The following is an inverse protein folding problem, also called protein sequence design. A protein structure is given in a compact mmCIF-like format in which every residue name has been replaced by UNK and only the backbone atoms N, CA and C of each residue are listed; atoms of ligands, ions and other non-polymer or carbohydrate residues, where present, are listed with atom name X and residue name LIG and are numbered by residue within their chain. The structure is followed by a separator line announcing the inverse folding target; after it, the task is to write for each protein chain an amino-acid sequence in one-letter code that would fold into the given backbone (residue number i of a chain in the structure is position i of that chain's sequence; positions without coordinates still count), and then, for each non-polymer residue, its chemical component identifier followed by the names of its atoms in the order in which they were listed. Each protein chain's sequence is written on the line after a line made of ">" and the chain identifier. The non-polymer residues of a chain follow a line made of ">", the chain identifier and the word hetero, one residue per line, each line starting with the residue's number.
data_IF_508983419890
#
_entry.id   IF_508983419890
#
_cell.length_a   1.000
_cell.length_b   1.000
_cell.length_c   1.000
_cell.angle_alpha   90.00
_cell.angle_beta   90.00
_cell.angle_gamma   90.00
#
_symmetry.space_group_name_H-M   'P 1'
#
loop_
_entity.id
_entity.type
_entity.pdbx_description
1 polymer ?
#
# COMPACT_ATOMS: atom_id res chain seq x y z
N UNK A 1 18.48 13.43 7.36
CA UNK A 1 19.11 14.78 8.16
C UNK A 1 18.00 15.78 8.87
N UNK A 2 16.74 15.71 8.73
CA UNK A 2 15.88 16.40 9.62
C UNK A 2 15.26 15.36 10.77
N UNK A 3 15.13 13.96 9.87
CA UNK A 3 14.24 13.12 11.14
C UNK A 3 15.82 12.61 12.05
N UNK A 4 16.92 13.00 12.13
CA UNK A 4 18.14 12.97 12.86
C UNK A 4 17.73 14.02 14.20
N UNK A 5 17.83 15.15 13.39
CA UNK A 5 17.82 16.14 14.33
C UNK A 5 16.52 16.23 15.10
N UNK A 6 15.01 15.84 14.66
CA UNK A 6 13.95 15.55 15.40
C UNK A 6 14.50 14.46 16.75
N UNK A 7 15.35 13.40 16.78
CA UNK A 7 15.77 12.37 17.31
C UNK A 7 16.76 12.42 18.06
N UNK A 8 17.69 13.67 18.18
CA UNK A 8 18.86 14.20 18.39
C UNK A 8 19.59 12.74 18.42
N UNK A 9 20.05 11.99 17.41
CA UNK A 9 20.74 11.47 17.29
C UNK A 9 21.56 11.63 15.78
N UNK A 10 22.86 11.10 15.82
CA UNK A 10 23.88 11.22 14.70
C UNK A 10 24.13 10.19 13.41
N UNK A 11 24.47 10.27 12.73
CA UNK A 11 24.78 8.81 11.46
C UNK A 11 25.18 8.01 12.23
N UNK A 12 26.26 7.97 13.13
CA UNK A 12 27.28 6.96 13.91
C UNK A 12 26.63 6.38 14.68
N UNK A 13 25.26 6.73 15.08
CA UNK A 13 24.49 6.14 15.90
C UNK A 13 23.69 5.27 15.22
N UNK A 14 23.72 4.93 13.85
CA UNK A 14 22.91 4.20 12.85
C UNK A 14 23.71 2.97 12.82
N UNK A 15 23.22 1.58 13.68
CA UNK A 15 24.41 0.51 13.17
C UNK A 15 23.95 -0.13 11.52
N UNK A 16 22.62 0.28 10.98
CA UNK A 16 22.62 -0.28 10.04
C UNK A 16 21.43 0.66 9.28
N UNK A 17 21.51 1.37 7.82
CA UNK A 17 20.69 2.14 7.02
C UNK A 17 20.03 1.12 6.00
N UNK A 18 18.93 0.79 6.20
CA UNK A 18 18.33 0.33 4.86
C UNK A 18 17.17 1.69 4.07
N UNK A 19 17.18 1.06 2.70
CA UNK A 19 16.54 1.68 1.59
C UNK A 19 15.65 0.43 1.12
N UNK A 20 14.13 0.97 0.63
CA UNK A 20 13.46 0.49 0.09
C UNK A 20 12.21 1.47 -0.76
N UNK A 21 11.68 0.77 -1.70
CA UNK A 21 11.08 1.43 -3.11
C UNK A 21 12.08 1.85 -3.66
N UNK A 22 11.30 3.50 -4.05
CA UNK A 22 12.35 3.85 -5.14
C UNK A 22 13.57 4.55 -4.77
N UNK A 23 13.57 3.89 -3.21
CA UNK A 23 15.14 4.33 -2.76
C UNK A 23 16.36 3.51 -3.15
N UNK A 24 16.64 3.26 -4.07
CA UNK A 24 17.88 2.66 -5.09
C UNK A 24 18.75 3.30 -5.63
N UNK A 25 18.75 4.40 -6.01
CA UNK A 25 19.79 5.48 -5.61
C UNK A 25 20.09 6.10 -5.08
N UNK A 26 19.44 6.06 -3.56
CA UNK A 26 20.06 6.62 -2.29
C UNK A 26 21.95 6.10 -2.24
N UNK A 27 22.60 6.94 -2.33
CA UNK A 27 23.87 6.55 -2.33
C UNK A 27 24.49 6.07 -0.61
N UNK A 28 24.09 6.56 0.38
CA UNK A 28 23.90 7.04 2.31
C UNK A 28 23.43 5.69 2.30
N UNK A 29 23.33 4.33 1.97
CA UNK A 29 22.67 3.48 2.92
C UNK A 29 23.52 1.90 3.19
N UNK A 30 23.58 1.50 3.53
CA UNK A 30 23.80 0.17 3.63
C UNK A 30 23.34 -1.32 2.92
N UNK A 31 22.16 -1.28 2.91
CA UNK A 31 21.68 -2.43 2.17
C UNK A 31 19.92 -1.19 1.19
N UNK A 32 19.86 -2.33 0.08
CA UNK A 32 18.71 -1.63 -0.60
C UNK A 32 17.60 -3.37 -0.34
N UNK A 33 16.33 -3.04 0.08
CA UNK A 33 15.27 -4.38 -0.30
C UNK A 33 14.20 -3.53 -0.85
N UNK A 34 14.00 -4.80 -1.66
CA UNK A 34 12.62 -4.61 -2.89
C UNK A 34 11.32 -3.82 -1.67
N UNK A 35 10.90 -3.37 -2.14
CA UNK A 35 9.08 -2.91 -1.62
C UNK A 35 8.36 -4.26 -1.33
N UNK A 36 8.77 -5.28 -2.03
CA UNK A 36 7.80 -6.86 -1.56
C UNK A 36 8.14 -7.50 -0.36
N UNK A 37 9.42 -7.26 -0.77
CA UNK A 37 10.36 -7.86 0.59
C UNK A 37 9.96 -7.18 1.89
N UNK A 38 10.07 -5.80 1.85
CA UNK A 38 9.79 -5.12 2.87
C UNK A 38 8.42 -4.77 3.27
N UNK A 39 7.58 -4.34 2.08
CA UNK A 39 5.86 -4.68 2.92
C UNK A 39 5.48 -5.61 3.39
N UNK A 40 5.74 -7.22 3.17
CA UNK A 40 5.63 -8.49 3.97
C UNK A 40 5.88 -8.50 4.62
N UNK A 41 7.35 -8.10 5.64
CA UNK A 41 7.55 -8.32 6.65
C UNK A 41 7.49 -7.02 7.51
N UNK A 42 6.58 -5.88 7.01
CA UNK A 42 5.94 -4.66 7.83
C UNK A 42 4.85 -5.10 8.12
N UNK A 43 4.09 -5.34 6.57
CA UNK A 43 2.89 -5.97 7.24
C UNK A 43 2.44 -7.17 8.47
N UNK A 44 3.71 -8.20 8.17
CA UNK A 44 3.40 -9.34 9.09
C UNK A 44 3.55 -8.94 10.40
N UNK A 45 4.47 -7.70 10.57
CA UNK A 45 5.01 -6.42 12.00
C UNK A 45 3.71 -6.24 12.38
N UNK A 46 3.08 -5.93 11.77
CA UNK A 46 1.94 -5.13 11.84
C UNK A 46 0.70 -5.77 12.47
N UNK A 47 0.62 -7.11 11.59
CA UNK A 47 -0.38 -7.71 11.83
C UNK A 47 0.21 -9.37 11.92
N UNK A 48 0.59 -10.07 13.02
CA UNK A 48 1.78 -11.51 13.12
C UNK A 48 0.89 -12.70 12.22
N UNK A 49 -0.46 -12.86 12.27
CA UNK A 49 -1.38 -13.45 12.35
C UNK A 49 -1.20 -13.35 10.39
N UNK A 50 -0.84 -12.15 9.69
CA UNK A 50 -1.25 -12.16 8.20
C UNK A 50 -0.79 -13.23 7.16
N UNK A 51 -1.48 -13.61 6.79
CA UNK A 51 -0.90 -14.65 5.61
C UNK A 51 -0.69 -14.09 4.17
N UNK A 52 -1.83 -13.30 3.71
CA UNK A 52 -1.39 -12.36 2.91
C UNK A 52 -1.27 -10.26 3.41
N UNK A 53 -0.25 -9.81 2.86
CA UNK A 53 -0.25 -8.74 2.81
C UNK A 53 -0.23 -8.23 1.24
N UNK A 54 -1.01 -6.76 1.30
CA UNK A 54 -1.48 -5.96 0.23
C UNK A 54 -1.11 -4.65 0.42
N UNK A 55 0.12 -3.89 -0.24
CA UNK A 55 0.63 -3.08 -0.48
C UNK A 55 -0.10 -2.30 -1.35
N UNK A 56 -1.03 -1.53 -1.24
CA UNK A 56 -1.58 -0.65 -1.66
C UNK A 56 -1.33 0.88 -1.82
N UNK A 57 0.25 1.04 -2.74
CA UNK A 57 0.64 2.52 -2.66
C UNK A 57 0.22 3.02 -4.06
N UNK A 58 1.36 4.73 -4.20
CA UNK A 58 0.78 5.15 -5.57
C UNK A 58 0.92 4.80 -6.66
N UNK A 59 1.62 3.79 -6.99
CA UNK A 59 2.06 3.83 -8.51
C UNK A 59 1.38 2.16 -8.58
N UNK A 60 1.41 1.60 -7.89
CA UNK A 60 0.87 0.18 -8.03
C UNK A 60 0.25 -0.60 -6.89
N UNK A 61 -0.61 -1.51 -7.12
CA UNK A 61 -1.18 -2.71 -5.79
C UNK A 61 -0.60 -3.84 -5.76
N UNK A 62 0.13 -4.35 -5.07
CA UNK A 62 0.88 -5.75 -5.16
C UNK A 62 0.24 -7.05 -3.79
N UNK A 63 -0.18 -7.83 -4.26
CA UNK A 63 -0.92 -8.36 -3.08
C UNK A 63 0.51 -9.96 -3.01
N UNK A 64 0.67 -10.28 -1.70
CA UNK A 64 2.40 -10.54 -1.38
C UNK A 64 1.57 -11.69 -0.56
N UNK A 65 1.67 -13.34 -0.48
CA UNK A 65 1.30 -14.45 0.16
C UNK A 65 2.64 -14.31 0.88
N UNK A 66 2.37 -14.68 2.13
CA UNK A 66 3.86 -14.48 3.12
C UNK A 66 4.11 -16.00 3.94
N UNK A 67 5.04 -15.94 4.62
CA UNK A 67 5.23 -17.42 5.50
C UNK A 67 5.04 -17.05 6.74
N UNK A 68 5.08 -17.83 7.79
CA UNK A 68 4.73 -17.39 9.36
C UNK A 68 6.07 -16.67 9.52
N UNK A 69 7.42 -16.71 8.70
CA UNK A 69 8.85 -16.21 9.22
C UNK A 69 9.00 -14.69 8.30
N UNK A 70 7.72 -14.20 7.96
CA UNK A 70 7.36 -13.01 6.93
C UNK A 70 8.09 -13.00 5.47
N UNK A 71 8.40 -14.20 5.25
CA UNK A 71 8.95 -13.99 3.86
C UNK A 71 7.93 -14.29 2.83
N UNK A 72 8.30 -13.80 1.47
CA UNK A 72 7.40 -13.73 0.52
C UNK A 72 7.57 -14.99 -0.40
N UNK A 73 6.25 -15.76 -0.26
CA UNK A 73 6.06 -17.27 -1.20
C UNK A 73 5.65 -17.36 -2.08
N UNK A 74 4.59 -15.94 -2.56
CA UNK A 74 3.98 -15.70 -3.83
C UNK A 74 3.55 -14.29 -3.97
N UNK A 75 3.36 -13.77 -5.56
CA UNK A 75 2.70 -12.49 -5.52
C UNK A 75 2.14 -11.79 -6.88
N UNK A 76 1.14 -11.42 -6.17
CA UNK A 76 0.96 -10.51 -7.89
C UNK A 76 0.65 -8.95 -7.41
N UNK A 77 0.37 -8.30 -8.58
CA UNK A 77 0.35 -6.70 -8.47
C UNK A 77 -0.03 -6.04 -10.04
N UNK A 78 -0.97 -4.97 -10.20
CA UNK A 78 -0.86 -4.53 -10.97
C UNK A 78 0.19 -4.40 -11.82
N UNK A 79 -0.16 -3.56 -13.17
CA UNK A 79 0.55 -3.19 -14.16
C UNK A 79 0.92 -1.83 -13.51
N UNK A 80 1.98 -0.86 -13.57
CA UNK A 80 2.32 0.64 -13.37
C UNK A 80 1.40 1.61 -13.62
N UNK A 81 0.28 1.30 -14.78
CA UNK A 81 -1.04 1.90 -15.22
C UNK A 81 -1.64 2.41 -13.94
N UNK A 82 -1.46 3.89 -13.55
CA UNK A 82 -2.27 4.85 -12.25
C UNK A 82 -3.35 4.27 -11.96
N UNK A 83 -4.38 3.83 -13.28
CA UNK A 83 -5.78 3.55 -13.16
C UNK A 83 -6.42 2.98 -11.74
N UNK A 84 -5.41 2.16 -11.27
CA UNK A 84 -6.12 1.35 -10.07
C UNK A 84 -4.84 1.69 -8.84
N UNK A 85 -4.01 2.61 -9.09
CA UNK A 85 -3.13 3.24 -7.46
C UNK A 85 -3.69 4.32 -6.96
N UNK A 86 -3.24 4.78 -5.75
CA UNK A 86 -2.93 6.01 -4.99
C UNK A 86 -3.02 7.20 -5.97
N UNK A 87 -1.96 7.24 -6.97
CA UNK A 87 -1.81 8.34 -7.84
C UNK A 87 -3.20 8.45 -8.83
N UNK A 88 -3.83 7.90 -9.21
CA UNK A 88 -5.16 7.68 -9.30
C UNK A 88 -6.24 9.01 -8.47
N UNK A 89 -6.24 8.48 -7.45
CA UNK A 89 -7.23 8.97 -6.42
C UNK A 89 -6.24 10.45 -6.31
N UNK A 90 -5.41 10.83 -5.78
CA UNK A 90 -4.52 11.67 -6.36
C UNK A 90 -4.76 12.58 -7.01
N UNK A 91 -4.42 12.25 -8.43
CA UNK A 91 -5.18 12.93 -9.41
C UNK A 91 -6.33 13.75 -9.58
N UNK A 92 -7.34 13.11 -9.17
CA UNK A 92 -8.51 13.17 -9.09
C UNK A 92 -9.29 13.88 -7.95
N UNK A 93 -8.63 13.85 -6.66
CA UNK A 93 -8.49 14.84 -5.90
C UNK A 93 -8.39 15.93 -6.11
N UNK A 94 -7.12 16.09 -6.44
CA UNK A 94 -6.69 17.41 -7.16
C UNK A 94 -7.55 17.93 -7.95
N UNK A 95 -8.06 17.74 -8.38
CA UNK A 95 -9.26 18.08 -9.94
C UNK A 95 -10.46 18.11 -9.44
N UNK A 96 -10.76 17.82 -7.94
CA UNK A 96 -12.07 18.31 -7.35
C UNK A 96 -11.95 18.71 -6.55
N UNK A 97 -10.84 19.17 -6.33
CA UNK A 97 -10.50 20.40 -5.06
C UNK A 97 -10.85 19.77 -3.66
N UNK A 98 -10.09 19.17 -3.53
CA UNK A 98 -10.21 17.77 -2.61
C UNK A 98 -8.87 17.97 -1.82
N UNK A 99 -8.56 17.72 -0.69
CA UNK A 99 -6.93 17.32 0.05
C UNK A 99 -7.59 15.80 0.28
N UNK A 100 -5.76 15.35 -0.06
CA UNK A 100 -6.06 13.62 -0.04
C UNK A 100 -6.53 12.87 1.25
N UNK A 101 -6.45 13.80 2.39
CA UNK A 101 -7.02 14.08 3.91
C UNK A 101 -8.95 13.23 3.71
N UNK A 102 -9.12 14.27 2.76
CA UNK A 102 -10.94 14.54 2.98
C UNK A 102 -11.54 13.51 2.33
N UNK A 103 -10.80 12.62 1.25
CA UNK A 103 -11.14 12.00 0.06
C UNK A 103 -12.00 10.46 0.34
N UNK A 104 -11.28 10.07 1.53
CA UNK A 104 -12.14 9.31 2.40
C UNK A 104 -13.33 9.68 2.83
N UNK A 105 -13.65 10.89 3.50
CA UNK A 105 -14.50 11.32 4.48
C UNK A 105 -16.09 11.51 3.27
N UNK A 106 -15.35 12.65 2.55
CA UNK A 106 -16.31 12.46 1.14
C UNK A 106 -16.74 11.52 0.99
N UNK A 107 -15.66 10.43 0.24
CA UNK A 107 -16.55 9.39 -0.44
C UNK A 107 -17.91 8.45 0.58
N UNK A 108 -17.47 8.94 1.63
CA UNK A 108 -18.68 7.65 2.63
C UNK A 108 -20.23 8.65 2.37
N UNK A 109 -20.19 9.79 2.10
CA UNK A 109 -21.34 10.21 1.90
C UNK A 109 -21.99 10.21 0.44
N UNK A 110 -21.37 9.39 -0.05
CA UNK A 110 -22.16 9.34 -1.74
C UNK A 110 -23.34 8.36 -1.74
N UNK A 111 -24.48 8.63 -1.99
CA UNK A 111 -25.81 8.14 -2.27
C UNK A 111 -26.02 7.36 -3.30
N UNK A 112 -25.50 7.51 -4.13
CA UNK A 112 -25.96 7.05 -5.50
C UNK A 112 -24.21 6.83 -6.75
N UNK A 113 -23.08 6.40 -5.94
CA UNK A 113 -21.82 6.12 -6.90
C UNK A 113 -21.81 5.96 -8.51
N UNK A 114 -21.26 6.15 -9.23
CA UNK A 114 -21.20 6.51 -10.29
C UNK A 114 -19.79 5.93 -10.87
N UNK A 115 -19.69 4.67 -11.06
CA UNK A 115 -17.93 3.51 -11.26
C UNK A 115 -17.74 4.48 -12.46
N UNK A 116 -16.29 4.70 -12.95
CA UNK A 116 -15.95 4.92 -13.63
C UNK A 116 -15.12 3.24 -14.81
N UNK A 117 -14.66 4.24 -15.78
CA UNK A 117 -15.11 2.36 -16.92
C UNK A 117 -13.39 1.64 -16.32
N UNK A 118 -12.75 2.86 -15.50
CA UNK A 118 -11.23 1.71 -15.04
C UNK A 118 -10.51 0.76 -16.16
N UNK A 119 -10.17 1.54 -17.26
CA UNK A 119 -10.10 0.80 -18.49
C UNK A 119 -8.15 0.98 -17.88
N UNK A 120 -7.94 3.13 -18.32
CA UNK A 120 -6.72 3.38 -18.04
C UNK A 120 -7.05 4.82 -17.09
N UNK A 121 -5.88 5.01 -16.88
CA UNK A 121 -5.62 6.75 -15.82
C UNK A 121 -6.73 7.63 -16.54
N UNK A 122 -5.84 8.00 -17.91
CA UNK A 122 -6.34 9.15 -18.83
C UNK A 122 -7.86 8.97 -19.09
N UNK A 123 -8.46 7.59 -19.23
CA UNK A 123 -9.89 7.34 -19.66
C UNK A 123 -10.77 7.58 -18.50
N UNK A 124 -10.02 7.06 -17.27
CA UNK A 124 -10.92 7.25 -15.97
C UNK A 124 -10.79 8.43 -15.49
N UNK A 125 -9.75 9.35 -16.29
CA UNK A 125 -9.81 11.05 -15.92
C UNK A 125 -10.61 11.66 -16.91
N UNK A 126 -10.65 11.17 -17.94
CA UNK A 126 -11.89 11.20 -19.02
C UNK A 126 -13.29 11.14 -18.23
N UNK A 127 -13.86 10.05 -18.01
CA UNK A 127 -15.25 9.97 -17.29
C UNK A 127 -15.04 10.43 -15.92
N UNK A 128 -14.51 11.41 -15.32
CA UNK A 128 -14.48 12.21 -14.20
C UNK A 128 -14.99 13.05 -14.89
N UNK A 129 -14.55 13.69 -15.87
CA UNK A 129 -14.69 15.14 -16.67
C UNK A 129 -16.11 14.87 -16.84
N UNK A 130 -16.42 14.13 -17.59
CA UNK A 130 -17.47 13.84 -18.25
C UNK A 130 -19.10 13.19 -17.14
N UNK A 131 -18.28 13.07 -15.96
CA UNK A 131 -19.24 12.94 -14.46
C UNK A 131 -19.61 14.23 -13.96
N UNK A 132 -18.39 15.08 -13.71
CA UNK A 132 -18.81 16.71 -13.64
C UNK A 132 -19.70 17.74 -14.06
N UNK A 133 -19.07 17.67 -15.82
CA UNK A 133 -20.43 17.88 -16.94
C UNK A 133 -21.76 17.61 -16.98
N UNK A 134 -22.01 16.38 -15.98
CA UNK A 134 -23.32 15.55 -16.23
C UNK A 134 -24.35 15.77 -14.61
N UNK A 135 -23.00 16.90 -13.51
CA UNK A 135 -23.62 16.90 -12.44
C UNK A 135 -23.60 16.07 -11.58
N UNK A 136 -23.01 14.81 -11.72
CA UNK A 136 -22.53 14.40 -10.43
C UNK A 136 -21.82 14.85 -9.23
N UNK A 137 -22.22 14.57 -8.08
CA UNK A 137 -21.59 14.92 -7.17
C UNK A 137 -19.79 14.57 -6.50
N UNK A 138 -19.26 15.03 -6.06
CA UNK A 138 -18.37 15.07 -5.71
C UNK A 138 -18.02 13.69 -5.03
N UNK A 139 -18.48 13.39 -3.87
CA UNK A 139 -18.99 11.79 -2.67
C UNK A 139 -19.55 10.96 -4.02
N UNK A 140 -20.69 10.83 -4.96
CA UNK A 140 -20.52 9.64 -6.00
C UNK A 140 -19.45 9.54 -6.71
N UNK A 141 -18.27 10.53 -7.09
CA UNK A 141 -17.53 10.46 -8.49
C UNK A 141 -16.61 9.48 -7.52
N UNK A 142 -16.17 10.29 -6.22
CA UNK A 142 -15.15 9.66 -5.32
C UNK A 142 -15.29 8.39 -4.85
N UNK A 143 -16.77 7.89 -4.62
CA UNK A 143 -16.74 6.64 -3.96
C UNK A 143 -16.86 5.51 -5.18
N UNK A 144 -17.19 5.90 -6.48
CA UNK A 144 -17.44 5.02 -7.71
C UNK A 144 -15.63 4.84 -8.30
N UNK A 145 -14.59 5.67 -7.88
CA UNK A 145 -13.31 5.76 -7.81
C UNK A 145 -13.08 4.37 -7.13
N UNK A 146 -13.32 4.39 -5.65
CA UNK A 146 -12.84 3.61 -4.70
C UNK A 146 -13.72 2.77 -5.28
N UNK A 147 -14.60 1.89 -5.49
CA UNK A 147 -15.25 0.64 -5.95
C UNK A 147 -14.76 -0.18 -6.99
N UNK A 148 -14.09 0.78 -7.95
CA UNK A 148 -13.45 0.56 -9.20
C UNK A 148 -11.99 0.12 -8.64
N UNK A 149 -10.97 0.71 -7.98
CA UNK A 149 -10.23 0.01 -7.34
C UNK A 149 -10.40 -0.96 -6.55
N UNK A 150 -11.58 -0.74 -5.80
CA UNK A 150 -11.47 -1.88 -4.41
C UNK A 150 -11.82 -3.61 -6.00
N UNK A 151 -12.73 -3.29 -6.91
CA UNK A 151 -13.05 -4.68 -7.70
C UNK A 151 -11.78 -4.65 -8.05
N UNK A 152 -10.76 -4.46 -8.79
CA UNK A 152 -9.42 -4.71 -9.23
C UNK A 152 -8.55 -5.41 -7.87
N UNK A 153 -8.67 -4.96 -6.91
CA UNK A 153 -7.92 -5.50 -5.45
C UNK A 153 -8.50 -6.94 -5.00
N UNK A 154 -9.99 -7.18 -4.96
CA UNK A 154 -10.52 -8.62 -4.55
C UNK A 154 -10.26 -9.47 -6.03
N UNK A 155 -10.18 -9.45 -7.31
CA UNK A 155 -9.55 -9.97 -8.20
C UNK A 155 -7.91 -10.35 -8.11
N UNK A 156 -7.14 -9.11 -7.92
CA UNK A 156 -5.81 -9.49 -7.35
C UNK A 156 -5.44 -10.87 -6.56
N UNK A 157 -6.58 -10.65 -5.28
CA UNK A 157 -6.27 -11.25 -4.15
C UNK A 157 -6.93 -12.89 -4.94
N UNK A 158 -8.05 -12.45 -5.39
CA UNK A 158 -8.17 -14.27 -5.72
C UNK A 158 -7.36 -14.88 -6.91
N UNK A 159 -6.56 -14.20 -8.00
CA UNK A 159 -5.74 -14.71 -9.06
C UNK A 159 -4.62 -14.92 -8.12
N UNK A 160 -4.38 -14.48 -7.40
CA UNK A 160 -3.27 -14.88 -6.10
C UNK A 160 -3.40 -16.02 -5.43
N UNK A 161 -4.77 -16.56 -5.11
CA UNK A 161 -5.04 -17.71 -4.19
C UNK A 161 -4.80 -16.93 -2.48
N UNK A 162 -5.17 -15.85 -2.61
CA UNK A 162 -4.53 -15.45 -1.51
C UNK A 162 -5.39 -15.61 -0.11
N UNK A 163 -4.64 -16.40 0.87
CA UNK A 163 -5.12 -16.46 2.38
C UNK A 163 -4.97 -15.22 3.58
N UNK A 164 -6.22 -15.33 4.07
CA UNK A 164 -6.57 -14.82 4.98
C UNK A 164 -5.99 -15.25 6.39
N UNK A 165 -5.31 -14.27 7.77
CA UNK A 165 -6.17 -13.08 7.68
C UNK A 165 -5.18 -12.15 6.40
N UNK A 166 -5.79 -11.16 5.83
CA UNK A 166 -5.23 -9.86 5.30
C UNK A 166 -4.97 -8.63 5.94
N UNK A 167 -3.50 -8.56 5.32
CA UNK A 167 -3.29 -7.22 6.04
C UNK A 167 -3.04 -5.95 4.80
N UNK A 168 -3.82 -5.07 5.21
CA UNK A 168 -3.60 -3.56 4.45
C UNK A 168 -2.16 -3.02 4.67
N UNK A 169 -1.76 -2.07 3.75
CA UNK A 169 -0.56 -1.67 4.17
C UNK A 169 -0.67 -0.68 2.98
N UNK A 170 0.23 0.41 2.96
CA UNK A 170 0.44 1.88 1.56
C UNK A 170 -0.20 2.82 2.77
N UNK A 171 -0.42 4.11 1.60
CA UNK A 171 -0.98 4.96 1.75
C UNK A 171 -2.57 4.96 1.68
N UNK A 172 -3.11 4.05 0.59
CA UNK A 172 -4.34 3.76 0.30
C UNK A 172 -5.02 3.01 1.40
N UNK A 173 -4.47 2.45 2.33
CA UNK A 173 -4.95 1.99 3.48
C UNK A 173 -5.16 2.60 5.72
N UNK A 174 -5.03 3.57 4.98
CA UNK A 174 -5.55 4.68 5.73
C UNK A 174 -6.68 5.37 5.59
N UNK A 175 -7.05 5.39 3.70
CA UNK A 175 -8.64 5.75 3.83
C UNK A 175 -9.81 4.84 3.54
N UNK A 176 -10.33 5.49 4.59
CA UNK A 176 -11.74 4.83 5.52
C UNK A 176 -12.33 4.61 3.83
N UNK A 177 -12.79 5.41 3.21
CA UNK A 177 -13.41 5.38 2.22
C UNK A 177 -13.03 3.93 1.02
N UNK A 178 -11.60 3.80 1.41
CA UNK A 178 -11.84 2.78 0.43
C UNK A 178 -11.52 1.35 1.07
N UNK A 179 -11.17 1.88 2.46
CA UNK A 179 -11.60 0.57 2.98
C UNK A 179 -13.16 -0.14 3.11
N UNK A 180 -14.10 0.71 3.22
CA UNK A 180 -15.36 1.00 3.28
C UNK A 180 -15.68 0.04 1.70
N UNK A 181 -14.88 0.66 0.55
CA UNK A 181 -15.24 0.01 -0.49
C UNK A 181 -14.46 -1.12 -1.36
N UNK A 182 -13.51 -1.74 -0.47
CA UNK A 182 -12.94 -2.99 -0.49
C UNK A 182 -14.31 -3.95 0.13
N UNK A 183 -14.93 -3.58 1.63
CA UNK A 183 -15.77 -4.28 2.34
C UNK A 183 -16.76 -4.74 1.87
N UNK A 184 -17.72 -3.70 0.79
CA UNK A 184 -18.79 -4.18 0.28
C UNK A 184 -18.66 -4.72 -1.09
N UNK A 185 -17.37 -4.42 -1.63
CA UNK A 185 -16.68 -5.37 -2.75
C UNK A 185 -17.08 -6.92 -2.41
N UNK A 186 -16.30 -7.24 -1.11
CA UNK A 186 -16.01 -8.24 -0.42
C UNK A 186 -17.93 -9.13 -0.06
N UNK A 187 -18.69 -8.42 0.16
CA UNK A 187 -20.22 -8.98 0.47
C UNK A 187 -20.65 -8.78 -0.79
N UNK A 188 -20.87 -8.11 -1.90
CA UNK A 188 -20.88 -8.10 -3.39
C UNK A 188 -20.76 -9.62 -3.98
N UNK A 189 -19.43 -9.44 -4.05
CA UNK A 189 -18.90 -10.96 -4.52
C UNK A 189 -19.02 -12.56 -3.69
N UNK A 190 -19.19 -11.82 -2.57
CA UNK A 190 -19.62 -13.08 -1.53
C UNK A 190 -18.08 -13.51 -1.29
N UNK A 191 -17.39 -12.91 -1.47
CA UNK A 191 -15.64 -13.67 -0.89
C UNK A 191 -15.25 -13.30 0.36
N UNK A 192 -14.93 -14.80 1.08
CA UNK A 192 -14.32 -14.59 2.22
C UNK A 192 -12.94 -14.53 2.95
N UNK A 193 -12.65 -13.01 2.41
CA UNK A 193 -11.06 -12.67 2.87
C UNK A 193 -11.68 -11.71 3.97
N UNK A 194 -10.78 -12.22 5.61
CA UNK A 194 -10.49 -11.29 6.50
C UNK A 194 -9.67 -10.49 6.28
N UNK A 195 -10.46 -8.64 6.29
CA UNK A 195 -9.16 -7.99 5.86
C UNK A 195 -9.15 -6.89 7.14
N UNK A 196 -7.80 -6.44 7.36
CA UNK A 196 -7.27 -5.48 8.54
C UNK A 196 -6.14 -4.54 7.93
N UNK A 197 -6.53 -3.43 8.76
CA UNK A 197 -5.52 -2.28 8.29
C UNK A 197 -5.05 -1.85 9.63
N UNK A 198 -3.54 -1.02 10.03
CA UNK A 198 -3.18 -0.36 11.13
C UNK A 198 -3.18 0.86 10.82
N UNK A 199 -3.16 1.85 11.91
CA UNK A 199 -2.92 3.16 11.51
C UNK A 199 -1.60 3.77 11.06
N UNK A 200 -0.40 2.32 11.42
CA UNK A 200 0.60 3.14 11.00
C UNK A 200 1.15 2.23 9.41
N UNK A 201 0.72 2.05 8.76
CA UNK A 201 0.24 1.45 7.63
C UNK A 201 0.94 1.69 6.70
N UNK A 202 1.24 3.09 6.74
CA UNK A 202 1.69 3.68 5.48
C UNK A 202 3.23 3.41 5.74
N UNK A 203 3.43 3.19 7.16
CA UNK A 203 4.89 3.20 7.66
C UNK A 203 5.34 1.43 6.60
N UNK A 204 4.64 0.50 6.92
CA UNK A 204 5.07 -0.53 6.89
C UNK A 204 6.28 -1.09 5.59
N UNK A 205 6.50 -0.34 5.06
CA UNK A 205 7.86 -0.21 3.58
C UNK A 205 8.74 -0.24 4.66
N UNK A 206 9.20 0.75 5.24
CA UNK A 206 10.44 1.68 5.92
C UNK A 206 10.41 0.51 7.32
N UNK A 207 9.43 -0.05 8.24
CA UNK A 207 9.31 -0.79 9.31
C UNK A 207 9.96 -2.15 8.60
N UNK A 208 9.50 -2.90 7.49
CA UNK A 208 9.99 -3.82 6.90
C UNK A 208 11.66 -3.59 6.86
N UNK A 209 11.76 -2.04 6.26
CA UNK A 209 13.60 -2.20 5.82
C UNK A 209 14.01 -2.30 7.12
N UNK A 210 13.60 -1.87 7.61
CA UNK A 210 14.34 -1.74 9.08
C UNK A 210 14.66 -2.63 9.98
N UNK A 211 13.62 -3.88 9.83
CA UNK A 211 14.08 -5.00 10.30
C UNK A 211 14.44 -5.98 9.73
N UNK A 212 14.71 -5.97 8.58
CA UNK A 212 15.48 -6.83 7.33
C UNK A 212 16.98 -6.30 7.40
N UNK A 213 17.25 -5.06 7.76
CA UNK A 213 18.44 -4.18 8.32
C UNK A 213 18.98 -4.73 9.61
N UNK A 214 18.53 -4.83 10.70
CA UNK A 214 18.52 -5.33 12.00
C UNK A 214 18.89 -7.23 11.52
N UNK A 215 18.35 -7.68 11.34
CA UNK A 215 18.79 -8.88 10.79
C UNK A 215 20.16 -9.41 9.87
N UNK A 216 20.46 -8.06 9.00
CA UNK A 216 21.44 -8.30 8.18
C UNK A 216 22.76 -7.91 9.15
N UNK A 217 22.29 -7.19 9.92
CA UNK A 217 23.64 -6.54 10.76
C UNK A 217 23.94 -8.10 11.97
N UNK A 218 23.03 -8.38 12.33
CA UNK A 218 23.80 -9.44 13.60
C UNK A 218 24.38 -10.18 12.23
N UNK A 219 23.68 -10.52 11.13
CA UNK A 219 24.55 -11.95 10.44
C UNK A 219 25.86 -11.67 9.79
N UNK A 220 25.69 -10.55 9.82
CA UNK A 220 27.33 -9.91 9.07
C UNK A 220 28.49 -9.55 10.30
N UNK A 221 27.90 -9.47 11.57
CA UNK A 221 28.42 -9.56 12.66
C UNK A 221 28.90 -11.02 13.14
N UNK A 222 27.85 -11.53 13.17
CA UNK A 222 28.52 -13.10 13.47
C UNK A 222 29.15 -14.29 12.54
N UNK A 223 29.40 -13.84 11.41
CA UNK A 223 30.46 -13.75 10.42
C UNK A 223 31.94 -13.49 10.63
N UNK A 224 32.08 -12.19 10.77
CA UNK A 224 33.16 -11.71 11.43
C UNK A 224 33.58 -12.17 12.81
N UNK A 225 32.79 -12.67 13.54
CA UNK A 225 33.45 -13.16 14.83
C UNK A 225 33.73 -14.89 14.63
N UNK A 226 33.27 -15.51 13.67
CA UNK A 226 33.82 -17.10 13.15
C UNK A 226 34.72 -16.43 12.20
N UNK A 227 35.30 -15.64 11.53
CA UNK A 227 36.52 -15.16 10.43
C UNK A 227 37.30 -15.13 11.53
N UNK A 228 37.35 -14.63 13.07
CA UNK A 228 38.10 -13.50 13.88
C UNK A 228 38.56 -15.39 14.47
N UNK A 229 38.32 -16.33 14.85
CA UNK A 229 38.31 -17.33 15.66
C UNK A 229 39.21 -18.36 14.82
#
# INVERSE_FOLDING_TARGET
>A
LAMYKKLNISYEDIAYLASTGEGDLIKRKKGHFYGMTTHAKGGHFLYPEAKTVVDMGALYVRAIKVSNDSKVQDYKMTGQCASGSGQFIENISRYLGLSLEEVGDVSLTSENPEVSSGICAVLAETDVINMVSRGITTPNIIKGIHISIASRIIKLLTSLKAESPIMLTGGMALNKGMIQAIEEQLAETGKKFEIHSHPDAIYAGALGAALWGGFRYYKINEKKEVVAN
#
